data_IF_687949154880
#
_entry.id   IF_687949154880
#
_cell.length_a   1.000
_cell.length_b   1.000
_cell.length_c   1.000
_cell.angle_alpha   90.00
_cell.angle_beta   90.00
_cell.angle_gamma   90.00
#
_symmetry.space_group_name_H-M   'P 1'
#
loop_
_entity.id
_entity.type
_entity.pdbx_description
1 polymer ?
#
# COMPACT_ATOMS: atom_id res chain seq x y z
N UNK A 1 -17.46 9.27 17.49
CA UNK A 1 -16.80 8.27 16.87
C UNK A 1 -17.52 6.85 17.12
N UNK A 2 -18.16 6.32 15.94
CA UNK A 2 -18.87 5.23 16.02
C UNK A 2 -18.03 4.08 14.66
N UNK A 3 -17.28 3.29 14.91
CA UNK A 3 -16.49 2.97 13.46
C UNK A 3 -17.76 2.19 13.02
N UNK A 4 -17.57 1.98 11.68
CA UNK A 4 -18.90 1.71 10.68
C UNK A 4 -18.65 0.28 10.82
N UNK A 5 -19.57 -0.96 10.68
CA UNK A 5 -19.41 -2.06 10.78
C UNK A 5 -18.67 -2.96 9.76
N UNK A 6 -18.92 -1.70 8.32
CA UNK A 6 -18.09 -2.50 7.09
C UNK A 6 -16.38 -2.65 7.25
N UNK A 7 -15.70 -1.35 8.14
CA UNK A 7 -14.45 -1.48 8.15
C UNK A 7 -14.02 -2.68 8.58
N UNK A 8 -14.95 -3.60 9.47
CA UNK A 8 -14.24 -4.97 9.78
C UNK A 8 -14.01 -5.63 8.69
N UNK A 9 -15.13 -6.11 8.04
CA UNK A 9 -15.11 -6.62 7.30
C UNK A 9 -14.19 -6.49 5.55
N UNK A 10 -13.90 -5.01 5.09
CA UNK A 10 -12.70 -4.79 4.56
C UNK A 10 -11.11 -4.83 5.34
N UNK A 11 -11.25 -4.79 6.59
CA UNK A 11 -10.27 -4.94 7.06
C UNK A 11 -9.18 -6.11 7.53
N UNK A 12 -10.48 -7.66 7.69
CA UNK A 12 -10.22 -8.52 7.33
C UNK A 12 -9.08 -9.13 6.48
N UNK A 13 -10.06 -8.90 4.82
CA UNK A 13 -9.47 -8.57 3.50
C UNK A 13 -8.43 -8.08 3.18
N UNK A 14 -8.22 -7.07 3.85
CA UNK A 14 -6.92 -6.15 3.48
C UNK A 14 -5.56 -7.27 4.68
N UNK A 15 -5.91 -8.06 5.67
CA UNK A 15 -5.01 -8.59 6.41
C UNK A 15 -4.62 -9.67 5.62
N UNK A 16 -5.99 -10.43 5.26
CA UNK A 16 -5.55 -11.68 4.07
C UNK A 16 -4.67 -11.32 3.09
N UNK A 17 -4.76 -9.94 2.25
CA UNK A 17 -4.14 -9.40 1.20
C UNK A 17 -2.41 -9.26 1.46
N UNK A 18 -2.20 -8.92 2.54
CA UNK A 18 -0.72 -8.40 3.21
C UNK A 18 -0.33 -8.90 4.05
N UNK A 19 -0.78 -10.06 4.21
CA UNK A 19 0.05 -11.80 4.67
C UNK A 19 -0.07 -12.98 3.71
N UNK A 20 -0.30 -12.69 2.43
CA UNK A 20 -0.40 -13.78 1.22
C UNK A 20 1.04 -14.05 0.94
N UNK A 21 0.83 -15.07 1.31
CA UNK A 21 2.44 -15.60 0.81
C UNK A 21 2.80 -15.28 -0.69
N UNK A 22 3.91 -15.18 -0.99
CA UNK A 22 4.42 -15.18 -3.34
C UNK A 22 4.98 -16.00 -3.49
N UNK A 23 4.69 -16.88 -4.06
CA UNK A 23 5.60 -17.77 -4.77
C UNK A 23 5.71 -17.68 -6.27
N UNK A 24 7.52 -18.08 -5.79
CA UNK A 24 7.79 -17.93 -7.77
C UNK A 24 7.21 -18.42 -8.63
N UNK A 25 7.17 -17.83 -9.67
CA UNK A 25 6.15 -17.90 -10.76
C UNK A 25 7.20 -18.99 -11.47
N UNK A 26 6.74 -20.14 -11.36
CA UNK A 26 7.43 -21.28 -12.10
C UNK A 26 7.16 -21.73 -13.87
N UNK A 27 6.26 -20.78 -14.19
CA UNK A 27 6.03 -21.00 -15.63
C UNK A 27 7.27 -19.94 -16.20
N UNK A 28 8.06 -19.13 -15.53
CA UNK A 28 8.93 -17.85 -15.97
C UNK A 28 10.03 -18.61 -15.85
N UNK A 29 11.30 -18.27 -17.11
CA UNK A 29 12.51 -19.48 -16.81
C UNK A 29 13.13 -17.93 -17.75
N UNK A 30 14.47 -17.64 -17.70
CA UNK A 30 15.28 -17.32 -18.62
C UNK A 30 16.90 -17.63 -18.12
N UNK A 31 16.82 -18.42 -16.97
CA UNK A 31 18.29 -18.33 -16.45
C UNK A 31 18.71 -17.11 -15.56
N UNK A 32 18.58 -15.87 -15.69
CA UNK A 32 18.61 -14.94 -14.95
C UNK A 32 18.14 -14.41 -13.85
N UNK A 33 16.94 -14.58 -13.27
CA UNK A 33 16.04 -13.75 -12.50
C UNK A 33 15.15 -14.54 -12.16
N UNK A 34 14.10 -14.72 -11.47
CA UNK A 34 12.56 -14.93 -10.79
C UNK A 34 12.05 -14.43 -10.92
N UNK A 35 10.89 -14.16 -11.56
CA UNK A 35 9.05 -13.83 -11.49
C UNK A 35 8.86 -14.35 -10.18
N UNK A 36 7.54 -13.70 -9.64
CA UNK A 36 6.71 -14.19 -8.53
C UNK A 36 5.14 -13.61 -8.90
N UNK A 37 4.25 -14.59 -8.73
CA UNK A 37 2.85 -14.59 -8.89
C UNK A 37 2.13 -13.46 -8.76
N UNK A 38 2.44 -12.76 -7.46
CA UNK A 38 1.94 -11.35 -7.25
C UNK A 38 2.59 -9.97 -7.05
N UNK A 39 2.28 -9.36 -7.18
CA UNK A 39 2.90 -7.98 -6.76
C UNK A 39 3.05 -7.64 -5.23
N UNK A 40 3.99 -7.03 -4.98
CA UNK A 40 4.76 -6.62 -3.71
C UNK A 40 3.56 -5.97 -3.51
N UNK A 41 3.38 -4.69 -4.18
CA UNK A 41 2.18 -3.65 -4.14
C UNK A 41 1.45 -3.46 -4.83
N UNK A 42 0.11 -3.18 -4.36
CA UNK A 42 -1.29 -2.45 -5.40
C UNK A 42 -1.94 -1.76 -4.55
N UNK A 43 -2.79 -0.90 -4.99
CA UNK A 43 -3.54 0.24 -4.64
C UNK A 43 -4.22 -0.54 -3.33
N UNK A 44 -4.75 -1.74 -3.62
CA UNK A 44 -5.23 -2.53 -2.34
C UNK A 44 -4.40 -2.46 -0.97
N UNK A 45 -2.84 -2.52 -0.97
CA UNK A 45 -1.84 -2.15 -0.31
C UNK A 45 -2.04 -1.35 0.43
N UNK A 46 -3.09 0.34 0.19
CA UNK A 46 -2.93 1.22 0.99
C UNK A 46 -4.06 1.04 2.08
N UNK A 47 -3.39 1.50 3.07
CA UNK A 47 -4.64 1.20 4.49
C UNK A 47 -5.73 1.77 3.85
N UNK A 48 -6.84 1.20 4.84
CA UNK A 48 -7.92 1.56 4.55
C UNK A 48 -8.70 2.86 5.24
N UNK A 49 -7.61 3.18 6.02
CA UNK A 49 -7.66 4.30 6.84
C UNK A 49 -7.19 6.06 6.13
N UNK A 50 -6.55 5.60 4.82
CA UNK A 50 -6.25 6.80 4.05
C UNK A 50 -7.31 6.65 3.34
N UNK A 51 -7.92 6.06 2.86
CA UNK A 51 -8.56 6.10 1.64
C UNK A 51 -10.47 6.21 2.58
N UNK A 52 -10.77 5.92 3.56
CA UNK A 52 -12.04 5.96 3.97
C UNK A 52 -12.34 6.64 5.68
N UNK A 53 -13.03 7.10 5.80
CA UNK A 53 -13.32 8.00 6.73
C UNK A 53 -14.46 6.96 7.52
N UNK A 54 -13.60 6.28 8.59
CA UNK A 54 -14.10 5.24 9.43
C UNK A 54 -15.56 5.94 10.51
N UNK A 55 -15.83 6.98 10.55
CA UNK A 55 -16.73 7.02 11.32
C UNK A 55 -17.84 7.31 10.48
N UNK A 56 -19.12 6.27 11.30
CA UNK A 56 -20.40 6.19 10.74
C UNK A 56 -21.30 7.23 10.75
N UNK A 57 -20.74 8.13 11.64
CA UNK A 57 -21.90 9.73 11.82
C UNK A 57 -21.37 10.05 10.66
N UNK A 58 -20.24 10.33 10.21
CA UNK A 58 -19.99 11.38 9.49
C UNK A 58 -19.59 10.35 7.27
N UNK A 59 -19.91 9.15 7.57
CA UNK A 59 -19.68 8.53 6.55
C UNK A 59 -20.60 7.31 6.08
N UNK A 60 -22.39 7.03 6.80
CA UNK A 60 -23.11 6.37 7.06
C UNK A 60 -23.13 5.23 5.79
N UNK A 61 -22.32 5.53 4.79
CA UNK A 61 -22.35 4.66 3.52
C UNK A 61 -21.30 3.82 3.20
N UNK A 62 -20.05 4.50 4.52
CA UNK A 62 -18.75 3.66 3.87
C UNK A 62 -18.12 3.64 2.53
N UNK A 63 -18.38 5.06 2.25
CA UNK A 63 -17.62 5.54 0.54
C UNK A 63 -16.62 5.70 1.07
N UNK A 64 -15.64 5.52 -0.06
CA UNK A 64 -13.97 5.79 -0.23
C UNK A 64 -13.99 7.38 -0.33
N UNK A 65 -13.09 7.49 0.51
CA UNK A 65 -12.88 9.51 0.49
C UNK A 65 -12.04 10.06 -0.44
N UNK A 66 -11.25 9.17 -0.52
CA UNK A 66 -9.76 9.70 -0.94
C UNK A 66 -8.85 8.30 -1.72
N UNK A 67 -9.69 8.06 -2.54
CA UNK A 67 -9.26 6.94 -3.45
C UNK A 67 -8.05 7.02 -3.96
N UNK A 68 -7.37 5.56 -4.34
CA UNK A 68 -5.91 5.37 -4.58
C UNK A 68 -5.85 4.62 -6.41
N UNK A 69 -5.67 5.49 -7.18
CA UNK A 69 -5.22 4.76 -8.48
C UNK A 69 -4.42 3.29 -8.84
N UNK A 70 -3.16 4.09 -8.02
CA UNK A 70 -2.12 2.91 -8.64
C UNK A 70 -1.01 3.41 -7.42
N UNK A 71 -0.02 2.12 -6.99
CA UNK A 71 1.41 2.03 -6.60
C UNK A 71 2.21 1.49 -7.39
N UNK A 72 3.23 2.55 -8.10
CA UNK A 72 4.12 2.06 -8.89
C UNK A 72 5.43 3.08 -8.58
N UNK A 73 7.00 2.56 -9.31
CA UNK A 73 7.94 3.11 -9.79
C UNK A 73 8.67 3.38 -8.44
N UNK A 74 8.88 2.39 -7.31
CA UNK A 74 9.06 2.81 -6.07
C UNK A 74 10.70 3.02 -5.88
N UNK A 75 11.38 3.29 -4.75
CA UNK A 75 12.54 3.38 -4.75
C UNK A 75 12.65 2.18 -3.63
N UNK A 76 14.17 2.26 -3.68
CA UNK A 76 14.14 0.66 -2.60
C UNK A 76 15.35 0.63 -1.67
N UNK A 77 15.56 0.38 -0.83
CA UNK A 77 16.60 0.32 0.12
C UNK A 77 16.78 -0.59 1.31
N UNK A 78 17.77 -1.36 1.51
CA UNK A 78 17.64 -2.24 2.60
C UNK A 78 18.20 -1.67 3.75
N UNK A 79 17.45 -1.31 5.16
CA UNK A 79 18.16 -0.86 6.12
C UNK A 79 17.93 -1.68 7.12
N UNK A 80 18.60 -1.71 8.50
CA UNK A 80 18.84 -2.49 8.98
C UNK A 80 17.94 -4.19 9.02
N UNK A 81 18.43 -5.01 7.92
CA UNK A 81 17.82 -6.49 7.77
C UNK A 81 16.60 -6.15 7.08
N UNK A 82 15.99 -4.99 6.90
CA UNK A 82 14.54 -5.00 6.48
C UNK A 82 14.50 -4.18 5.30
N UNK A 83 13.30 -4.71 4.64
CA UNK A 83 13.31 -4.06 3.03
C UNK A 83 12.35 -2.55 3.23
N UNK A 84 12.71 -1.87 2.46
CA UNK A 84 11.64 -0.67 2.26
C UNK A 84 11.71 -0.23 1.01
N UNK A 85 10.38 -0.29 0.54
CA UNK A 85 9.86 0.51 -0.79
C UNK A 85 9.79 1.98 -0.28
N UNK A 86 10.21 3.13 -0.85
CA UNK A 86 9.67 4.59 -0.94
C UNK A 86 8.50 5.06 -2.63
N UNK A 87 7.27 4.29 -2.20
CA UNK A 87 6.70 4.01 -2.78
C UNK A 87 6.02 5.23 -4.30
N UNK A 88 5.83 5.62 -5.18
CA UNK A 88 5.15 6.41 -5.66
C UNK A 88 3.75 6.04 -5.52
N UNK A 89 2.57 6.72 -5.38
CA UNK A 89 1.38 6.68 -5.18
C UNK A 89 0.65 7.55 -5.65
N UNK A 90 -0.18 7.04 -6.39
CA UNK A 90 -1.35 8.04 -7.17
C UNK A 90 -2.80 7.96 -6.68
N UNK A 91 -3.01 9.11 -6.34
CA UNK A 91 -4.91 9.66 -6.38
C UNK A 91 -5.31 9.46 -6.93
N UNK A 92 -6.98 9.23 -6.80
CA UNK A 92 -7.91 9.37 -8.03
C UNK A 92 -7.62 10.72 -8.29
N UNK A 93 -6.78 11.58 -7.63
CA UNK A 93 -6.99 13.17 -7.94
C UNK A 93 -5.88 13.38 -8.93
N UNK A 94 -5.49 12.37 -9.36
CA UNK A 94 -4.37 12.10 -10.44
C UNK A 94 -2.54 12.77 -9.59
N UNK A 95 -2.50 13.27 -8.59
CA UNK A 95 -1.24 13.70 -8.22
C UNK A 95 -0.87 12.20 -7.41
N UNK A 96 0.38 12.35 -7.54
CA UNK A 96 1.29 11.49 -6.88
C UNK A 96 2.08 11.92 -5.37
N UNK A 97 2.09 11.37 -4.35
CA UNK A 97 3.02 11.39 -3.26
C UNK A 97 4.03 10.08 -2.86
N UNK A 98 4.73 10.19 -2.18
CA UNK A 98 5.78 8.75 -1.80
C UNK A 98 5.24 8.44 -0.29
N UNK A 99 5.22 7.52 -0.08
CA UNK A 99 4.82 6.52 1.26
C UNK A 99 6.07 5.57 1.27
N UNK A 100 6.37 4.86 2.30
CA UNK A 100 6.80 3.71 2.97
C UNK A 100 6.36 3.05 2.93
N UNK A 101 6.92 2.07 2.46
CA UNK A 101 6.46 0.26 2.46
C UNK A 101 7.55 -0.63 3.11
N UNK A 102 7.46 -1.46 4.48
CA UNK A 102 8.44 -2.28 4.85
C UNK A 102 7.94 -3.51 4.95
N UNK A 103 8.82 -4.66 4.90
CA UNK A 103 8.89 -5.69 5.16
C UNK A 103 10.22 -6.40 5.44
N UNK A 104 10.00 -7.89 6.35
CA UNK A 104 11.15 -8.72 6.58
C UNK A 104 11.49 -9.72 5.90
N UNK A 105 10.47 -9.55 4.38
CA UNK A 105 10.60 -10.57 3.81
C UNK A 105 10.85 -9.43 2.17
N UNK A 106 11.75 -9.98 0.85
CA UNK A 106 12.11 -8.60 -0.35
C UNK A 106 10.51 -9.38 -1.31
N UNK A 107 10.25 -9.91 -1.01
CA UNK A 107 9.20 -10.75 -1.51
C UNK A 107 7.62 -10.66 -1.59
N UNK A 108 7.35 -10.39 -0.72
CA UNK A 108 5.52 -9.97 0.55
C UNK A 108 5.98 -9.77 1.28
N UNK A 109 4.67 -9.66 2.09
CA UNK A 109 4.23 -8.67 3.32
C UNK A 109 4.87 -7.28 3.40
N UNK A 110 4.81 -6.69 2.45
CA UNK A 110 4.48 -5.47 2.61
C UNK A 110 3.64 -4.40 3.04
N UNK A 111 3.73 -3.33 4.03
CA UNK A 111 3.08 -2.95 5.25
C UNK A 111 3.43 -1.37 4.69
N UNK A 112 2.30 -0.51 3.94
CA UNK A 112 2.71 1.32 4.61
C UNK A 112 2.68 1.55 5.83
N UNK A 113 3.64 2.62 6.25
CA UNK A 113 3.42 3.43 7.39
C UNK A 113 2.27 4.14 7.68
N UNK A 114 1.93 4.30 9.04
CA UNK A 114 0.74 4.59 9.12
C UNK A 114 0.58 6.32 8.56
N UNK A 115 1.58 7.04 8.31
CA UNK A 115 1.08 8.19 7.05
C UNK A 115 1.88 8.22 5.70
N UNK A 116 2.11 8.82 4.60
CA UNK A 116 2.45 9.08 3.61
C UNK A 116 3.64 9.87 4.29
N UNK A 117 5.07 9.99 3.36
CA UNK A 117 6.05 11.12 3.14
C UNK A 117 5.70 12.45 3.14
N UNK A 118 5.54 13.02 4.31
CA UNK A 118 5.46 14.32 4.07
C UNK A 118 6.79 15.41 3.13
N UNK A 119 6.98 15.57 2.08
CA UNK A 119 8.29 16.12 1.90
C UNK A 119 7.90 18.16 1.24
N UNK A 120 8.67 18.67 2.38
CA UNK A 120 8.96 20.08 2.33
C UNK A 120 8.85 20.46 0.70
N UNK A 121 7.98 21.80 0.90
CA UNK A 121 8.26 22.57 -0.89
C UNK A 121 9.45 23.51 -0.95
N UNK A 122 10.26 23.27 -1.09
CA UNK A 122 11.74 24.28 -1.39
C UNK A 122 11.06 25.30 -1.95
N UNK A 123 10.43 25.31 -2.60
CA UNK A 123 10.09 26.81 -3.12
C UNK A 123 8.60 27.25 -3.62
N UNK A 124 8.02 27.65 -2.34
CA UNK A 124 7.38 27.71 -1.58
C UNK A 124 6.18 29.21 -1.97
N UNK A 125 6.36 29.34 -3.08
CA UNK A 125 6.17 30.41 -4.26
C UNK A 125 5.27 30.60 -5.06
#
# INVERSE_FOLDING_TARGET
MKLHPQYEKQLAKQQELLNRPNPVDETFYNGIYSRYQYPVLTREHIPLFWRYDLDADTNPYFQERLGVNAVMNSGAIELDGRFYLVARVEGNDRKSFFAVAESDSPVEGFRFHDYPVVLPDTCPE
#
